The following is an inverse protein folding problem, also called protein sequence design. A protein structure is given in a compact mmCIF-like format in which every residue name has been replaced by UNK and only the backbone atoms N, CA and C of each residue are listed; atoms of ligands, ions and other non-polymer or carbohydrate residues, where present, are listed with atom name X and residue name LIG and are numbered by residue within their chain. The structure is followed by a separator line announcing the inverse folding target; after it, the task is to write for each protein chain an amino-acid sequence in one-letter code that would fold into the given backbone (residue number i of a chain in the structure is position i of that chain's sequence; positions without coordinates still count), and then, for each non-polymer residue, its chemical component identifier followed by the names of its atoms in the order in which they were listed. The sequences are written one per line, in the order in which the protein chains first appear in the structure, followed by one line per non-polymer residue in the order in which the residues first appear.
data_IF_587202824538
#
_entry.id   IF_587202824538
#
_cell.length_a   1.000
_cell.length_b   1.000
_cell.length_c   1.000
_cell.angle_alpha   90.00
_cell.angle_beta   90.00
_cell.angle_gamma   90.00
#
_symmetry.space_group_name_H-M   'P 1'
#
loop_
_entity.id
_entity.type
_entity.pdbx_description
1 polymer ?
#
# COMPACT_ATOMS: atom_id res chain seq x y z
N UNK A 1 -25.87 31.67 4.46
CA UNK A 1 -24.98 30.27 3.72
C UNK A 1 -23.76 29.91 3.71
N UNK A 2 -23.23 31.08 3.04
CA UNK A 2 -21.93 31.06 2.20
C UNK A 2 -20.79 30.60 3.93
N UNK A 3 -21.12 31.53 4.47
CA UNK A 3 -20.45 31.61 5.33
C UNK A 3 -19.93 30.28 6.76
N UNK A 4 -21.47 29.84 7.02
CA UNK A 4 -21.23 28.69 7.95
C UNK A 4 -21.33 27.72 6.72
N UNK A 5 -21.23 27.34 5.73
CA UNK A 5 -21.13 26.37 4.67
C UNK A 5 -19.29 25.92 4.98
N UNK A 6 -18.92 27.19 4.70
CA UNK A 6 -17.30 27.47 4.55
C UNK A 6 -16.99 26.93 5.95
N UNK A 7 -17.34 27.38 7.20
CA UNK A 7 -16.91 27.67 8.28
C UNK A 7 -16.85 25.26 8.39
N UNK A 8 -17.96 25.17 7.79
CA UNK A 8 -18.62 23.52 7.49
C UNK A 8 -17.47 22.88 6.95
N UNK A 9 -17.03 22.92 5.77
CA UNK A 9 -16.19 22.42 4.95
C UNK A 9 -14.44 22.38 5.85
N UNK A 10 -14.46 23.56 6.35
CA UNK A 10 -13.34 23.66 6.90
C UNK A 10 -12.90 22.70 8.01
N UNK A 11 -13.88 22.96 9.13
CA UNK A 11 -13.78 22.06 10.58
C UNK A 11 -13.97 20.39 9.69
N UNK A 12 -14.63 20.06 8.60
CA UNK A 12 -14.60 18.48 8.40
C UNK A 12 -13.77 18.35 7.63
N UNK A 13 -12.96 18.95 6.84
CA UNK A 13 -11.42 18.76 6.44
C UNK A 13 -10.56 18.30 7.59
N UNK A 14 -10.44 19.58 8.42
CA UNK A 14 -9.67 18.91 9.92
C UNK A 14 -10.29 17.85 10.76
N UNK A 15 -10.95 17.35 10.42
CA UNK A 15 -11.64 15.93 11.22
C UNK A 15 -11.58 14.59 10.44
N UNK A 16 -11.47 14.88 8.86
CA UNK A 16 -11.02 14.12 8.03
C UNK A 16 -9.34 13.47 7.98
N UNK A 17 -8.90 14.85 8.42
CA UNK A 17 -7.46 14.70 8.46
C UNK A 17 -7.31 13.86 9.65
N UNK A 18 -7.43 13.82 11.00
CA UNK A 18 -6.94 13.65 12.43
C UNK A 18 -7.45 12.01 12.05
N UNK A 19 -8.66 11.86 11.37
CA UNK A 19 -9.30 10.42 11.68
C UNK A 19 -8.62 9.64 10.77
N UNK A 20 -8.43 10.16 9.22
CA UNK A 20 -7.38 9.35 8.36
C UNK A 20 -5.90 8.96 8.65
N UNK A 21 -5.45 10.11 8.72
CA UNK A 21 -3.44 10.05 9.08
C UNK A 21 -3.60 9.27 9.55
N UNK A 22 -3.95 8.71 10.93
CA UNK A 22 -3.18 7.84 12.19
C UNK A 22 -3.21 6.08 11.69
N UNK A 23 -4.92 5.71 10.78
CA UNK A 23 -4.92 4.42 10.29
C UNK A 23 -4.04 4.33 8.81
N UNK A 24 -3.07 5.49 8.43
CA UNK A 24 -2.62 5.29 7.18
C UNK A 24 -1.11 5.39 7.25
N UNK A 25 -0.88 5.54 8.69
CA UNK A 25 0.57 5.14 9.24
C UNK A 25 1.17 4.27 9.92
N UNK A 26 0.13 3.43 9.91
CA UNK A 26 0.64 1.59 10.69
C UNK A 26 1.65 1.42 9.96
N UNK A 27 1.47 1.29 8.33
CA UNK A 27 2.71 0.61 7.46
C UNK A 27 3.92 1.11 7.55
N UNK A 28 4.14 2.59 7.22
CA UNK A 28 4.82 3.33 7.64
C UNK A 28 5.95 3.52 9.33
N UNK A 29 4.84 3.66 10.38
CA UNK A 29 5.18 3.76 11.46
C UNK A 29 6.40 2.72 11.78
N UNK A 30 5.18 1.42 11.38
CA UNK A 30 6.22 -0.01 11.64
C UNK A 30 7.74 -0.06 11.05
N UNK A 31 7.72 0.31 9.55
CA UNK A 31 8.79 0.34 8.56
C UNK A 31 9.63 1.22 9.70
N UNK A 32 9.45 2.38 10.06
CA UNK A 32 10.70 3.39 10.86
C UNK A 32 11.20 2.54 11.79
N UNK A 33 10.39 1.67 12.50
CA UNK A 33 10.71 0.70 13.73
C UNK A 33 11.88 -0.18 13.48
N UNK A 34 11.28 -0.66 12.21
CA UNK A 34 11.94 -2.19 12.04
C UNK A 34 13.23 -2.37 11.89
N UNK A 35 13.80 -3.53 12.52
CA UNK A 35 15.00 -3.94 12.69
C UNK A 35 15.33 -4.12 11.14
N UNK A 36 16.94 -3.89 10.74
CA UNK A 36 17.46 -4.11 9.16
C UNK A 36 18.83 -4.55 9.23
N UNK A 37 18.81 -5.08 10.43
CA UNK A 37 20.48 -5.32 10.82
C UNK A 37 20.32 -7.27 11.52
N UNK A 38 21.11 -8.34 10.85
CA UNK A 38 21.11 -9.12 11.28
C UNK A 38 22.17 -9.43 12.60
N UNK A 39 22.16 -10.43 13.75
CA UNK A 39 21.10 -11.83 13.71
C UNK A 39 19.69 -10.50 14.45
N UNK A 40 18.82 -11.24 14.38
CA UNK A 40 17.15 -10.80 14.43
C UNK A 40 16.96 -11.66 15.62
N UNK A 41 16.15 -11.11 16.60
CA UNK A 41 15.80 -11.53 17.90
C UNK A 41 14.63 -12.20 17.98
N UNK A 42 13.79 -13.20 18.44
CA UNK A 42 12.39 -13.57 18.76
C UNK A 42 11.54 -12.37 18.67
N UNK A 43 10.50 -11.73 18.35
CA UNK A 43 9.67 -11.21 18.27
C UNK A 43 10.04 -9.54 17.96
N UNK A 44 11.16 -9.72 17.20
CA UNK A 44 11.46 -8.73 16.04
C UNK A 44 10.62 -8.21 14.96
N UNK A 45 10.55 -7.05 14.90
CA UNK A 45 9.71 -6.34 13.73
C UNK A 45 10.75 -6.27 12.83
N UNK A 46 11.03 -6.84 11.85
CA UNK A 46 12.24 -6.66 10.71
C UNK A 46 11.82 -6.06 9.55
N UNK A 47 12.08 -5.14 8.94
CA UNK A 47 12.64 -5.08 7.33
C UNK A 47 13.56 -5.67 6.63
N UNK A 48 13.27 -6.16 5.61
CA UNK A 48 14.17 -7.16 4.90
C UNK A 48 14.07 -6.37 3.42
N UNK A 49 15.21 -5.62 2.77
CA UNK A 49 15.80 -5.81 1.65
C UNK A 49 16.37 -6.55 0.79
N UNK A 50 15.87 -7.58 0.33
CA UNK A 50 16.53 -8.71 -0.68
C UNK A 50 15.85 -8.89 -1.64
N UNK A 51 16.66 -10.06 -2.01
CA UNK A 51 15.90 -10.90 -3.40
C UNK A 51 15.51 -12.49 -2.84
N UNK A 52 14.71 -12.81 -3.95
CA UNK A 52 14.18 -14.01 -3.84
C UNK A 52 15.08 -14.71 -4.38
N UNK A 53 15.77 -15.96 -3.42
CA UNK A 53 16.95 -17.05 -3.69
C UNK A 53 16.32 -17.68 -4.79
N UNK A 54 17.31 -17.61 -5.75
CA UNK A 54 17.41 -19.01 -6.96
C UNK A 54 17.09 -20.05 -5.73
N UNK A 55 17.46 -20.97 -5.09
CA UNK A 55 17.19 -22.33 -4.43
C UNK A 55 15.54 -22.19 -3.98
N UNK A 56 14.68 -21.50 -4.27
CA UNK A 56 13.52 -21.85 -4.11
C UNK A 56 13.00 -22.35 -4.84
N UNK A 57 12.20 -23.16 -4.64
CA UNK A 57 11.43 -24.03 -5.72
C UNK A 57 10.38 -23.45 -7.02
N UNK A 58 10.58 -23.91 -7.94
CA UNK A 58 9.42 -22.95 -9.36
C UNK A 58 8.11 -23.76 -8.75
N UNK A 59 6.82 -23.29 -8.41
CA UNK A 59 5.50 -23.81 -8.47
C UNK A 59 4.79 -23.62 -9.77
N UNK A 60 5.08 -22.37 -9.94
CA UNK A 60 4.04 -22.27 -11.63
C UNK A 60 4.55 -21.56 -12.39
N UNK A 61 5.22 -21.28 -13.80
CA UNK A 61 5.79 -20.95 -15.12
C UNK A 61 6.43 -19.78 -14.44
N UNK A 62 7.75 -20.57 -13.86
CA UNK A 62 8.79 -20.09 -13.22
C UNK A 62 8.94 -18.95 -11.77
N UNK A 63 7.53 -18.85 -11.39
CA UNK A 63 7.40 -18.35 -10.17
C UNK A 63 8.09 -18.90 -8.99
N UNK A 64 8.21 -18.11 -7.80
CA UNK A 64 8.54 -19.07 -6.86
C UNK A 64 7.86 -19.03 -5.70
N UNK A 65 6.58 -18.16 -5.88
CA UNK A 65 5.37 -17.53 -5.08
C UNK A 65 4.70 -16.73 -5.90
N UNK A 66 3.11 -16.80 -6.00
CA UNK A 66 1.74 -15.74 -6.92
C UNK A 66 1.01 -16.68 -6.51
N UNK A 67 0.09 -15.57 -7.37
CA UNK A 67 -1.66 -16.49 -7.47
C UNK A 67 -2.09 -16.58 -8.77
N UNK A 68 -3.17 -17.45 -9.00
CA UNK A 68 -3.39 -17.23 -10.45
C UNK A 68 -5.12 -16.43 -9.43
N UNK A 69 -4.98 -15.22 -10.78
CA UNK A 69 -6.32 -14.42 -10.29
C UNK A 69 -7.44 -14.41 -11.75
N UNK A 70 -8.71 -13.97 -11.56
CA UNK A 70 -9.42 -13.96 -12.29
C UNK A 70 -9.70 -12.30 -12.40
N UNK A 71 -10.08 -11.48 -13.50
CA UNK A 71 -10.47 -10.46 -14.03
C UNK A 71 -12.14 -10.47 -13.57
N UNK A 72 -12.57 -9.51 -12.70
CA UNK A 72 -14.01 -9.49 -11.99
C UNK A 72 -14.77 -8.06 -12.30
N UNK A 73 -13.50 -6.80 -12.05
CA UNK A 73 -14.00 -5.31 -12.48
C UNK A 73 -13.27 -4.73 -12.70
N UNK A 74 -13.55 -3.33 -12.96
CA UNK A 74 -12.40 -2.12 -13.07
C UNK A 74 -12.95 -1.74 -11.58
N UNK A 75 -11.65 -1.70 -10.78
CA UNK A 75 -11.77 -1.50 -9.21
C UNK A 75 -11.12 -1.75 -8.19
N UNK A 76 -11.42 -2.50 -7.27
CA UNK A 76 -10.51 -2.69 -6.27
C UNK A 76 -9.58 -4.32 -6.46
N UNK A 77 -8.00 -4.03 -6.42
CA UNK A 77 -7.12 -4.84 -6.86
C UNK A 77 -6.74 -4.92 -8.57
N UNK A 78 -6.68 -3.75 -9.00
CA UNK A 78 -6.64 -3.35 -10.58
C UNK A 78 -7.67 -4.35 -10.84
N UNK A 79 -8.78 -4.70 -10.70
CA UNK A 79 -9.29 -5.79 -10.78
C UNK A 79 -9.65 -7.07 -11.30
N UNK A 80 -8.07 -7.85 -10.77
CA UNK A 80 -8.31 -9.28 -10.83
C UNK A 80 -8.19 -9.18 -9.14
N UNK A 81 -9.12 -10.19 -8.77
CA UNK A 81 -9.13 -11.09 -7.38
C UNK A 81 -8.27 -12.54 -7.59
N UNK A 82 -7.87 -13.10 -6.14
CA UNK A 82 -7.07 -14.26 -6.83
C UNK A 82 -8.02 -15.67 -6.47
N UNK A 83 -8.17 -16.77 -7.39
CA UNK A 83 -8.67 -17.76 -7.05
C UNK A 83 -7.57 -19.07 -6.90
N UNK A 84 -6.47 -18.76 -6.97
CA UNK A 84 -5.45 -20.15 -6.32
C UNK A 84 -3.98 -19.31 -6.34
N UNK A 85 -3.29 -19.97 -5.10
CA UNK A 85 -2.52 -19.72 -4.27
C UNK A 85 -1.44 -20.74 -4.71
N UNK A 86 -0.14 -20.36 -4.70
CA UNK A 86 1.15 -21.20 -5.18
C UNK A 86 1.80 -20.34 -3.84
N UNK A 87 2.19 -21.13 -2.53
CA UNK A 87 2.91 -20.40 -1.55
C UNK A 87 3.76 -21.80 -1.02
N UNK A 88 4.90 -21.56 -1.49
CA UNK A 88 5.64 -22.42 -0.48
C UNK A 88 5.51 -22.56 0.82
N UNK A 89 5.95 -23.41 1.41
CA UNK A 89 6.13 -23.52 3.06
C UNK A 89 6.46 -22.23 3.43
N UNK A 90 8.02 -22.03 2.94
CA UNK A 90 8.59 -20.90 2.61
C UNK A 90 9.52 -20.46 2.14
N UNK A 91 9.55 -19.37 1.63
CA UNK A 91 10.76 -18.60 0.84
C UNK A 91 12.12 -18.07 1.36
N UNK A 92 12.63 -18.41 0.80
CA UNK A 92 14.24 -18.11 1.19
C UNK A 92 14.37 -17.00 0.30
N UNK A 93 14.98 -15.37 1.42
CA UNK A 93 15.51 -14.63 0.79
C UNK A 93 16.80 -14.15 0.96
N UNK A 94 17.32 -13.72 0.06
CA UNK A 94 18.79 -13.28 0.31
C UNK A 94 18.74 -11.97 1.27
N UNK A 95 19.62 -11.97 1.98
CA UNK A 95 19.18 -10.23 2.54
C UNK A 95 20.79 -10.01 2.98
N UNK A 96 21.35 -8.58 2.59
CA UNK A 96 22.98 -8.60 3.23
C UNK A 96 23.96 -9.64 2.25
N UNK A 97 24.65 -10.32 3.14
CA UNK A 97 25.02 -11.80 3.20
C UNK A 97 24.69 -12.87 3.74
N UNK A 98 23.11 -12.92 4.20
CA UNK A 98 22.43 -13.87 5.22
C UNK A 98 21.39 -14.45 4.16
N UNK A 99 20.71 -15.71 5.01
CA UNK A 99 19.72 -15.88 4.34
C UNK A 99 18.79 -16.24 4.82
N UNK A 100 17.55 -15.29 4.62
CA UNK A 100 16.56 -15.36 5.70
C UNK A 100 14.54 -16.26 5.40
N UNK A 101 14.62 -17.04 6.41
CA UNK A 101 13.27 -18.01 5.73
C UNK A 101 11.70 -16.85 6.56
N UNK A 102 11.17 -16.75 5.27
CA UNK A 102 10.08 -15.95 5.19
C UNK A 102 8.70 -16.82 4.96
N UNK A 103 7.49 -16.64 5.70
CA UNK A 103 6.13 -17.37 5.39
C UNK A 103 5.39 -16.30 5.37
N UNK A 104 4.49 -16.55 4.40
CA UNK A 104 3.45 -15.61 3.43
C UNK A 104 2.10 -16.58 4.09
N UNK A 105 1.23 -15.96 4.91
CA UNK A 105 -0.20 -16.34 5.10
C UNK A 105 -1.03 -15.69 3.94
N UNK A 106 -0.87 -14.86 3.43
CA UNK A 106 -1.67 -14.33 2.15
C UNK A 106 -0.33 -13.78 1.20
N UNK A 107 -0.94 -13.87 -0.11
CA UNK A 107 -0.02 -13.31 -1.35
C UNK A 107 -0.88 -11.50 -1.23
N UNK A 108 -0.18 -10.21 -0.55
CA UNK A 108 0.16 -8.99 -0.71
C UNK A 108 1.35 -8.61 -1.39
N UNK A 109 1.44 -8.92 -2.73
CA UNK A 109 2.63 -8.82 -3.93
C UNK A 109 1.73 -6.77 -4.47
N UNK A 110 2.55 -6.11 -3.64
CA UNK A 110 2.70 -4.84 -4.88
C UNK A 110 4.01 -4.64 -5.17
N UNK A 111 3.77 -3.62 -6.27
CA UNK A 111 5.26 -2.87 -6.80
C UNK A 111 5.29 -2.89 -7.77
N UNK A 112 6.52 -2.44 -8.87
CA UNK A 112 6.80 -2.77 -10.05
C UNK A 112 7.09 -3.60 -10.49
N UNK A 113 8.20 -4.98 -9.99
CA UNK A 113 8.86 -5.77 -10.21
C UNK A 113 7.89 -7.42 -10.23
N UNK A 114 6.72 -7.03 -9.75
CA UNK A 114 5.95 -8.08 -9.84
C UNK A 114 5.69 -8.88 -10.96
N UNK A 115 5.73 -10.06 -11.08
CA UNK A 115 5.39 -10.57 -12.77
C UNK A 115 4.45 -10.92 -12.89
N UNK A 116 3.78 -10.34 -13.80
CA UNK A 116 1.94 -10.83 -14.26
C UNK A 116 1.65 -11.31 -15.82
N UNK A 117 1.35 -12.75 -15.57
CA UNK A 117 1.84 -13.36 -17.09
C UNK A 117 0.43 -13.51 -17.99
N UNK A 118 0.02 -13.26 -18.71
CA UNK A 118 -1.70 -13.49 -19.03
C UNK A 118 -1.39 -14.90 -19.29
N UNK A 119 -2.44 -15.81 -18.99
CA UNK A 119 -2.98 -16.88 -19.70
C UNK A 119 -3.85 -17.03 -20.87
N UNK A 120 -3.70 -18.17 -21.86
CA UNK A 120 -4.74 -18.62 -22.72
C UNK A 120 -6.09 -18.85 -22.22
N UNK A 121 -5.86 -19.36 -20.93
CA UNK A 121 -7.25 -19.97 -20.46
C UNK A 121 -7.90 -18.60 -20.31
N UNK A 122 -9.21 -19.00 -20.25
CA UNK A 122 -10.44 -17.68 -19.44
C UNK A 122 -11.78 -18.63 -18.40
N UNK A 123 -12.50 -17.83 -17.63
CA UNK A 123 -12.95 -18.85 -17.43
C UNK A 123 -14.54 -18.74 -17.81
N UNK A 124 -15.23 -19.73 -17.48
CA UNK A 124 -16.74 -19.98 -18.50
C UNK A 124 -17.33 -19.12 -18.91
N UNK A 125 -17.50 -17.31 -18.34
CA UNK A 125 -17.53 -16.74 -18.71
C UNK A 125 -16.77 -15.64 -19.60
N UNK A 126 -15.96 -16.29 -20.10
CA UNK A 126 -14.98 -15.63 -20.97
C UNK A 126 -14.23 -14.49 -20.18
N UNK A 127 -14.10 -14.34 -19.21
CA UNK A 127 -13.40 -13.75 -18.49
C UNK A 127 -11.76 -13.38 -18.26
N UNK A 128 -10.41 -13.05 -18.63
CA UNK A 128 -9.59 -12.69 -18.38
C UNK A 128 -8.99 -13.43 -17.36
N UNK A 129 -8.28 -14.27 -17.67
CA UNK A 129 -7.07 -14.80 -16.39
C UNK A 129 -5.66 -14.50 -16.01
N UNK A 130 -4.58 -14.48 -14.93
CA UNK A 130 -3.59 -13.91 -15.67
C UNK A 130 -2.58 -14.98 -14.18
N UNK A 131 -1.36 -14.83 -14.04
CA UNK A 131 -0.70 -15.22 -12.81
C UNK A 131 0.24 -14.18 -12.32
N UNK A 132 0.06 -14.11 -10.89
CA UNK A 132 0.84 -12.73 -10.66
C UNK A 132 1.79 -13.43 -9.30
N UNK A 133 2.88 -12.98 -9.46
CA UNK A 133 4.00 -13.40 -8.73
C UNK A 133 5.29 -13.01 -8.77
N UNK A 134 6.29 -13.53 -8.07
CA UNK A 134 7.57 -13.07 -7.84
C UNK A 134 8.67 -14.56 -8.62
N UNK A 135 9.54 -14.14 -9.06
CA UNK A 135 10.74 -14.80 -9.77
C UNK A 135 11.70 -15.20 -9.11
N UNK A 136 12.50 -16.42 -9.04
CA UNK A 136 14.00 -16.07 -8.38
C UNK A 136 14.93 -14.46 -8.80
N UNK A 137 15.72 -14.46 -8.43
CA UNK A 137 16.01 -13.22 -8.09
C UNK A 137 15.29 -11.93 -7.78
N UNK A 138 13.92 -11.89 -7.93
CA UNK A 138 13.35 -10.84 -7.72
C UNK A 138 13.69 -10.00 -6.67
N UNK A 139 13.40 -8.78 -6.85
CA UNK A 139 14.07 -7.76 -5.49
C UNK A 139 13.25 -7.77 -4.83
N UNK A 140 12.64 -7.78 -3.35
CA UNK A 140 11.68 -7.78 -2.63
C UNK A 140 11.53 -7.20 -1.44
N UNK A 141 10.87 -6.10 -0.87
CA UNK A 141 11.22 -5.43 0.57
C UNK A 141 10.20 -5.96 1.34
N UNK A 142 10.09 -6.70 2.87
CA UNK A 142 9.45 -7.44 3.30
C UNK A 142 9.05 -6.77 4.95
N UNK A 143 8.22 -6.50 5.37
CA UNK A 143 8.20 -6.02 7.19
C UNK A 143 7.70 -7.46 7.06
N UNK A 144 8.29 -8.13 8.35
CA UNK A 144 7.31 -9.10 9.10
C UNK A 144 7.87 -8.85 10.83
N UNK A 145 7.16 -10.40 11.36
CA UNK A 145 7.75 -10.20 12.28
C UNK A 145 8.73 -11.43 12.86
N UNK A 146 9.48 -12.07 13.58
CA UNK A 146 10.40 -12.84 13.69
C UNK A 146 9.62 -14.11 14.88
N UNK A 147 9.07 -15.07 14.34
CA UNK A 147 9.10 -15.94 15.23
C UNK A 147 10.03 -16.78 16.25
N UNK A 148 9.75 -17.67 17.06
CA UNK A 148 10.92 -18.58 17.62
C UNK A 148 11.63 -19.27 16.90
N UNK A 149 10.98 -20.37 15.99
CA UNK A 149 12.13 -20.83 14.71
C UNK A 149 12.60 -20.02 14.19
N UNK A 150 12.66 -18.78 14.30
CA UNK A 150 13.48 -17.66 13.49
C UNK A 150 13.09 -17.28 11.86
N UNK A 151 12.00 -18.23 11.38
CA UNK A 151 11.12 -17.66 10.61
C UNK A 151 10.54 -16.00 10.49
N UNK A 152 10.51 -15.33 9.46
CA UNK A 152 9.61 -14.17 9.50
C UNK A 152 8.11 -14.09 8.63
N UNK A 153 6.90 -14.16 9.89
CA UNK A 153 5.88 -14.01 9.26
C UNK A 153 5.84 -12.61 8.45
N UNK A 154 5.23 -12.49 7.65
CA UNK A 154 5.33 -11.54 6.54
C UNK A 154 3.93 -10.40 6.84
N UNK A 155 4.08 -9.70 7.06
CA UNK A 155 2.81 -8.65 7.15
C UNK A 155 2.55 -7.63 5.74
N UNK A 156 3.57 -7.27 5.44
CA UNK A 156 4.00 -6.33 4.44
C UNK A 156 4.86 -6.70 3.12
N UNK A 157 4.57 -7.14 2.30
CA UNK A 157 5.61 -7.02 0.93
C UNK A 157 5.79 -6.26 -0.05
N UNK A 158 6.15 -5.91 -0.52
CA UNK A 158 6.70 -5.05 -2.09
C UNK A 158 7.47 -5.63 -2.58
N UNK A 159 7.80 -5.67 -4.30
CA UNK A 159 8.73 -6.01 -5.25
C UNK A 159 8.76 -4.80 -5.91
N UNK A 160 10.13 -3.77 -5.67
CA UNK A 160 10.60 -2.94 -6.20
C UNK A 160 11.48 -2.85 -5.51
N UNK A 161 12.28 -1.10 -5.74
CA UNK A 161 13.27 -0.68 -5.32
C UNK A 161 12.96 -0.09 -3.89
N UNK A 162 13.93 0.07 -2.58
CA UNK A 162 13.15 1.11 -1.71
C UNK A 162 13.02 2.36 -2.33
N UNK A 163 13.26 3.20 -3.08
CA UNK A 163 12.77 4.40 -3.26
C UNK A 163 11.20 4.41 -3.87
N UNK A 164 10.93 3.21 -4.91
CA UNK A 164 9.90 3.14 -4.80
C UNK A 164 8.74 2.55 -3.98
N UNK A 165 9.51 1.86 -2.83
CA UNK A 165 8.54 1.47 -1.17
C UNK A 165 8.18 2.54 -0.51
N UNK A 166 9.61 3.11 -0.35
CA UNK A 166 9.49 4.63 0.14
C UNK A 166 8.18 5.76 -0.52
N UNK A 167 8.32 5.91 -1.27
CA UNK A 167 7.24 6.63 -2.31
C UNK A 167 6.22 6.08 -2.30
N UNK A 168 5.94 5.27 -2.37
CA UNK A 168 4.47 4.30 -2.55
C UNK A 168 3.56 4.20 -0.55
N UNK A 169 4.47 4.25 0.08
CA UNK A 169 4.24 4.24 1.53
C UNK A 169 4.12 5.65 1.91
N UNK A 170 4.56 6.55 1.44
CA UNK A 170 4.19 8.03 1.68
C UNK A 170 3.41 8.42 0.42
N UNK A 171 3.06 7.59 -0.64
CA UNK A 171 2.18 8.69 -1.42
C UNK A 171 0.47 8.40 -1.11
N UNK A 172 0.49 6.66 -0.74
CA UNK A 172 -0.55 6.03 -0.72
C UNK A 172 -0.90 6.56 0.92
N UNK A 173 -0.11 7.26 1.82
CA UNK A 173 -0.64 7.08 3.21
C UNK A 173 -1.08 8.68 3.36
N UNK A 174 -0.06 9.35 2.98
CA UNK A 174 -0.26 10.57 3.20
C UNK A 174 -0.62 11.78 2.12
N UNK A 175 -0.56 11.44 0.71
CA UNK A 175 -0.62 12.20 -0.58
C UNK A 175 -2.30 11.92 -0.90
N UNK A 176 -2.93 11.29 -0.88
CA UNK A 176 -4.19 11.66 -1.05
C UNK A 176 -4.70 11.54 -0.37
N UNK A 177 -4.80 11.91 1.08
CA UNK A 177 -5.58 12.20 2.20
C UNK A 177 -5.37 13.62 2.35
N UNK A 178 -3.97 14.15 2.24
CA UNK A 178 -3.35 15.72 1.82
C UNK A 178 -4.68 16.41 0.87
N UNK A 179 -4.27 16.01 -0.49
CA UNK A 179 -4.91 16.40 -1.65
C UNK A 179 -6.42 16.61 -1.00
N UNK A 180 -7.35 15.54 -0.34
CA UNK A 180 -8.66 15.43 -0.46
C UNK A 180 -8.88 16.50 0.58
N UNK A 181 -8.28 16.33 2.09
CA UNK A 181 -8.64 17.07 2.93
C UNK A 181 -7.94 18.93 2.46
N UNK A 182 -6.88 18.68 1.43
CA UNK A 182 -6.81 20.17 0.96
C UNK A 182 -7.54 21.06 0.45
N UNK A 183 -7.73 20.12 -0.70
CA UNK A 183 -9.41 20.72 -1.42
C UNK A 183 -9.97 20.78 -0.59
N UNK A 184 -10.75 20.07 0.02
CA UNK A 184 -12.11 20.52 1.28
C UNK A 184 -12.08 21.96 1.81
N UNK A 185 -10.81 21.97 2.81
CA UNK A 185 -10.19 22.93 3.15
C UNK A 185 -10.26 24.67 2.43
N UNK A 186 -9.50 24.40 0.90
CA UNK A 186 -9.65 25.65 0.08
C UNK A 186 -10.95 25.99 -0.31
N UNK A 187 -11.47 25.11 -0.33
CA UNK A 187 -12.96 25.24 -0.89
C UNK A 187 -13.86 26.10 0.56
N UNK A 188 -13.64 25.17 1.16
CA UNK A 188 -14.30 26.32 3.03
C UNK A 188 -13.91 27.40 3.02
N UNK A 189 -12.60 27.78 2.88
CA UNK A 189 -11.78 29.23 2.92
C UNK A 189 -12.20 29.83 2.20
N UNK A 190 -12.32 29.37 0.86
CA UNK A 190 -12.99 30.42 -0.44
C UNK A 190 -14.28 30.92 -0.19
N UNK A 191 -15.54 29.79 0.73
CA UNK A 191 -16.92 30.28 0.87
C UNK A 191 -16.77 31.20 2.13
N UNK A 192 -15.81 30.94 2.93
CA UNK A 192 -15.51 31.87 4.01
C UNK A 192 -15.43 33.68 3.47
N UNK A 193 -14.24 33.76 2.68
CA UNK A 193 -14.07 34.69 2.17
C UNK A 193 -15.27 35.44 1.74
N UNK A 194 -15.69 34.80 0.39
CA UNK A 194 -16.27 35.36 -0.56
C UNK A 194 -17.79 36.08 0.56
N UNK A 195 -18.21 34.92 1.54
CA UNK A 195 -19.08 35.54 2.49
C UNK A 195 -19.06 36.51 3.44
N UNK A 196 -17.58 36.61 3.83
CA UNK A 196 -17.78 37.78 4.92
C UNK A 196 -17.19 39.49 3.51
N UNK A 197 -17.03 39.28 2.19
CA UNK A 197 -16.84 40.42 1.58
C UNK A 197 -18.38 40.53 1.23
N UNK A 198 -19.18 39.42 0.89
CA UNK A 198 -20.37 39.69 0.38
C UNK A 198 -21.51 40.40 1.56
N UNK A 199 -21.22 40.24 3.06
CA UNK A 199 -21.25 41.23 3.91
C UNK A 199 -21.08 42.61 4.31
N UNK A 200 -19.80 42.79 3.82
CA UNK A 200 -19.24 44.03 3.60
C UNK A 200 -19.99 45.29 2.54
N UNK A 201 -20.20 44.50 1.26
CA UNK A 201 -20.66 45.34 0.39
C UNK A 201 -22.05 45.37 1.07
N UNK A 202 -22.55 44.44 1.27
CA UNK A 202 -24.34 44.59 1.09
C UNK A 202 -24.60 45.66 2.82
N UNK A 203 -23.88 45.73 3.98
CA UNK A 203 -24.03 46.36 4.62
C UNK A 203 -23.53 47.94 4.24
N UNK A 204 -22.46 48.33 2.86
CA UNK A 204 -22.55 49.37 2.49
C UNK A 204 -23.17 50.22 1.75
N UNK A 205 -23.85 49.33 1.08
CA UNK A 205 -25.13 49.37 -0.18
C UNK A 205 -26.79 49.51 0.92
N UNK A 206 -26.59 49.25 1.90
CA UNK A 206 -27.70 49.58 3.05
C UNK A 206 -27.10 51.20 3.92
N UNK A 207 -26.38 51.81 4.00
CA UNK A 207 -25.27 53.11 4.48
C UNK A 207 -25.70 54.28 3.40
N UNK A 208 -25.84 53.91 2.32
CA UNK A 208 -25.74 54.69 1.15
C UNK A 208 -26.95 55.31 0.60
#
# INVERSE_FOLDING_TARGET
MRLAGGIFFIVLSIVLYFYSVPKLNKEFEIYEKAVTTTPFSEGDTVFINGKVSNTNPKLVKNLCIGSKEVFKSFGKYNGFSPIEFYVPEFLTVNFNSDSVKVNFKEIPFRGSKVTHIPLEEKTEENTAIRLKGLKANAPILLIGTVNEDQTVDVMYSFSGSLEEYQSYIHENGKGLVMQICGSVGLIGALLVILGIFGRKKKRKAFLS
#
